data_IF_408279160212
#
_entry.id   IF_408279160212
#
_cell.length_a   1.000
_cell.length_b   1.000
_cell.length_c   1.000
_cell.angle_alpha   90.00
_cell.angle_beta   90.00
_cell.angle_gamma   90.00
#
_symmetry.space_group_name_H-M   'P 1'
#
loop_
_entity.id
_entity.type
_entity.pdbx_description
1 polymer ?
#
# COMPACT_ATOMS: atom_id res chain seq x y z
N UNK A 1 -1.73 -9.72 -52.67
CA UNK A 1 -2.01 -10.52 -51.30
C UNK A 1 -2.28 -9.85 -49.69
N UNK A 2 -3.41 -9.49 -49.40
CA UNK A 2 -3.79 -8.94 -48.08
C UNK A 2 -3.44 -10.06 -47.20
N UNK A 3 -2.38 -9.37 -46.10
CA UNK A 3 -2.59 -10.12 -44.88
C UNK A 3 -2.98 -9.75 -43.73
N UNK A 4 -3.73 -10.62 -43.22
CA UNK A 4 -5.21 -10.81 -41.99
C UNK A 4 -4.59 -10.23 -41.03
N UNK A 5 -4.70 -9.11 -41.02
CA UNK A 5 -4.28 -8.03 -38.80
C UNK A 5 -6.04 -8.69 -38.53
N UNK A 6 -5.26 -10.19 -37.75
CA UNK A 6 -6.16 -10.42 -36.42
C UNK A 6 -6.52 -9.36 -35.66
N UNK A 7 -7.47 -8.64 -35.90
CA UNK A 7 -7.41 -7.71 -34.40
C UNK A 7 -7.54 -8.30 -32.75
N UNK A 8 -7.25 -7.02 -32.10
CA UNK A 8 -7.04 -7.31 -30.70
C UNK A 8 -8.05 -7.67 -29.98
N UNK A 9 -9.14 -6.68 -30.78
CA UNK A 9 -10.51 -6.81 -30.50
C UNK A 9 -10.56 -8.39 -29.81
N UNK A 10 -10.17 -9.52 -30.67
CA UNK A 10 -10.83 -10.79 -31.27
C UNK A 10 -10.06 -11.64 -30.11
N UNK A 11 -8.83 -11.32 -29.86
CA UNK A 11 -8.14 -11.75 -28.27
C UNK A 11 -8.69 -11.49 -26.91
N UNK A 12 -9.07 -10.01 -26.96
CA UNK A 12 -10.09 -9.89 -25.67
C UNK A 12 -11.19 -10.53 -25.72
N UNK A 13 -12.00 -10.37 -26.53
CA UNK A 13 -13.47 -11.14 -26.46
C UNK A 13 -13.18 -13.14 -26.11
N UNK A 14 -12.08 -13.32 -26.41
CA UNK A 14 -11.70 -14.75 -26.05
C UNK A 14 -11.29 -15.09 -24.57
N UNK A 15 -10.28 -14.13 -24.50
CA UNK A 15 -10.62 -13.70 -22.68
C UNK A 15 -11.67 -13.68 -21.58
N UNK A 16 -11.93 -12.42 -22.15
CA UNK A 16 -13.55 -12.67 -21.62
C UNK A 16 -14.17 -13.72 -21.38
N UNK A 17 -14.59 -14.72 -22.81
CA UNK A 17 -15.39 -15.81 -22.90
C UNK A 17 -14.97 -16.94 -21.91
N UNK A 18 -13.23 -17.13 -22.09
CA UNK A 18 -13.15 -17.95 -21.51
C UNK A 18 -13.13 -17.83 -19.75
N UNK A 19 -12.66 -16.50 -19.13
CA UNK A 19 -12.95 -16.14 -17.59
C UNK A 19 -14.61 -16.22 -17.19
N UNK A 20 -15.49 -16.49 -18.40
CA UNK A 20 -17.30 -16.31 -17.51
C UNK A 20 -17.39 -17.93 -17.58
N UNK A 21 -16.43 -18.84 -18.61
CA UNK A 21 -16.85 -20.34 -17.77
C UNK A 21 -16.13 -20.61 -16.82
N UNK A 22 -14.59 -19.86 -16.27
CA UNK A 22 -13.94 -20.52 -15.44
C UNK A 22 -14.78 -20.13 -14.34
N UNK A 23 -15.79 -18.81 -14.20
CA UNK A 23 -16.33 -18.50 -13.02
C UNK A 23 -17.80 -19.48 -12.62
N UNK A 24 -18.04 -19.69 -13.77
CA UNK A 24 -19.71 -20.27 -14.25
C UNK A 24 -18.85 -21.73 -13.23
N UNK A 25 -18.18 -22.52 -13.85
CA UNK A 25 -17.52 -23.72 -13.13
C UNK A 25 -17.27 -24.12 -11.45
N UNK A 26 -16.65 -22.53 -11.50
CA UNK A 26 -16.52 -22.58 -9.42
C UNK A 26 -18.10 -22.51 -8.81
N UNK A 27 -18.55 -21.60 -9.35
CA UNK A 27 -20.14 -21.41 -8.83
C UNK A 27 -20.75 -22.98 -8.84
N UNK A 28 -20.42 -24.08 -9.68
CA UNK A 28 -21.30 -25.37 -9.36
C UNK A 28 -20.61 -25.97 -8.27
N UNK A 29 -18.94 -25.57 -8.28
CA UNK A 29 -18.65 -26.52 -7.00
C UNK A 29 -18.42 -26.35 -5.82
N UNK A 30 -19.35 -24.77 -5.34
CA UNK A 30 -19.77 -24.38 -3.82
C UNK A 30 -21.16 -25.06 -3.62
N UNK A 31 -21.52 -25.92 -4.48
CA UNK A 31 -22.69 -26.62 -3.71
C UNK A 31 -22.80 -28.16 -3.24
N UNK A 32 -21.29 -28.31 -3.33
CA UNK A 32 -21.17 -29.61 -2.73
C UNK A 32 -20.93 -29.81 -1.62
N UNK A 33 -20.49 -28.86 -0.87
CA UNK A 33 -19.48 -28.71 0.46
C UNK A 33 -20.48 -28.51 1.81
N UNK A 34 -21.80 -28.67 1.35
CA UNK A 34 -22.57 -28.84 2.79
C UNK A 34 -23.54 -30.07 3.54
N UNK A 35 -22.48 -30.56 3.99
CA UNK A 35 -22.40 -31.64 5.10
C UNK A 35 -21.50 -32.12 5.52
N UNK A 36 -21.01 -32.06 6.80
CA UNK A 36 -22.06 -32.93 7.20
C UNK A 36 -21.58 -33.05 9.25
N UNK A 37 -22.78 -33.12 9.93
CA UNK A 37 -22.87 -32.77 11.39
C UNK A 37 -21.79 -33.63 11.72
N UNK A 38 -21.22 -33.11 13.58
CA UNK A 38 -21.30 -33.87 14.80
C UNK A 38 -20.81 -33.10 15.91
N UNK A 39 -20.59 -31.72 16.90
CA UNK A 39 -21.28 -32.28 18.07
C UNK A 39 -20.27 -32.81 19.10
N UNK A 40 -19.56 -32.43 19.83
CA UNK A 40 -19.35 -32.40 21.62
C UNK A 40 -19.24 -31.54 22.34
N UNK A 41 -19.45 -31.58 23.18
CA UNK A 41 -19.45 -30.47 24.65
C UNK A 41 -18.15 -31.15 25.65
N UNK A 42 -17.43 -29.96 26.11
CA UNK A 42 -17.58 -29.82 27.82
C UNK A 42 -16.74 -28.74 28.15
N UNK A 43 -17.17 -27.49 28.54
CA UNK A 43 -17.25 -27.52 29.82
C UNK A 43 -16.23 -26.80 30.67
N UNK A 44 -15.96 -26.03 31.59
CA UNK A 44 -15.91 -24.42 31.84
C UNK A 44 -14.93 -23.66 32.06
N UNK A 45 -15.64 -22.36 33.31
CA UNK A 45 -16.53 -22.25 34.21
C UNK A 45 -16.19 -20.93 34.49
N UNK A 46 -16.92 -20.35 35.01
CA UNK A 46 -16.59 -18.48 35.29
C UNK A 46 -15.16 -18.24 36.45
N UNK A 47 -14.81 -16.98 36.78
CA UNK A 47 -15.78 -15.74 36.82
C UNK A 47 -14.77 -14.66 37.38
N UNK A 48 -14.99 -13.55 37.50
CA UNK A 48 -14.82 -12.37 38.10
C UNK A 48 -13.41 -11.42 37.71
N UNK A 49 -13.37 -10.21 37.23
CA UNK A 49 -13.31 -9.00 37.69
C UNK A 49 -11.42 -8.88 38.04
N UNK A 50 -10.51 -8.47 37.59
CA UNK A 50 -9.94 -6.60 37.57
C UNK A 50 -9.53 -6.01 37.09
N UNK A 51 -9.86 -5.06 37.14
CA UNK A 51 -9.18 -3.28 36.43
C UNK A 51 -8.00 -3.38 35.66
N UNK A 52 -7.28 -3.50 34.80
CA UNK A 52 -6.51 -2.70 34.30
C UNK A 52 -6.95 -1.78 33.11
N UNK A 53 -6.45 -0.35 33.96
CA UNK A 53 -6.71 0.81 32.32
C UNK A 53 -5.76 0.19 31.60
N UNK A 54 -6.74 1.11 30.19
CA UNK A 54 -6.16 1.38 28.85
C UNK A 54 -4.60 2.27 29.18
N UNK A 55 -4.25 1.48 29.35
CA UNK A 55 -2.52 2.47 29.33
C UNK A 55 -2.31 2.03 28.04
N UNK A 56 -2.42 3.50 27.22
CA UNK A 56 -1.90 4.29 26.26
C UNK A 56 -0.35 4.09 26.25
N UNK A 57 0.00 2.46 25.46
CA UNK A 57 1.23 2.62 25.11
C UNK A 57 1.64 3.42 23.85
N UNK A 58 2.58 4.68 24.10
CA UNK A 58 2.71 5.34 23.39
C UNK A 58 3.57 4.72 21.67
N UNK A 59 2.30 4.18 21.44
CA UNK A 59 3.22 3.26 19.59
C UNK A 59 4.59 4.20 19.47
N UNK A 60 5.34 3.97 19.44
CA UNK A 60 6.49 4.78 19.62
C UNK A 60 6.22 5.94 18.57
N UNK A 61 6.73 6.96 18.77
CA UNK A 61 6.96 7.85 17.94
C UNK A 61 7.73 7.91 16.76
N UNK A 62 7.71 7.96 15.21
CA UNK A 62 7.99 7.41 14.16
C UNK A 62 8.58 5.93 13.84
N UNK A 63 7.52 5.13 14.57
CA UNK A 63 7.21 3.54 14.57
C UNK A 63 6.10 3.50 13.37
N UNK A 64 5.41 3.93 13.54
CA UNK A 64 4.27 3.85 12.70
C UNK A 64 4.69 3.87 11.16
N UNK A 65 5.41 5.13 10.49
CA UNK A 65 5.74 4.82 9.04
C UNK A 65 6.94 3.45 8.93
N UNK A 66 7.15 2.72 9.42
CA UNK A 66 8.37 1.31 9.33
C UNK A 66 7.02 0.55 9.45
N UNK A 67 6.28 0.81 9.93
CA UNK A 67 5.06 -0.86 9.95
C UNK A 67 4.03 -0.54 8.76
N UNK A 68 4.30 0.74 8.58
CA UNK A 68 3.59 0.79 6.75
C UNK A 68 4.29 1.10 5.85
N UNK A 69 5.76 0.86 5.86
CA UNK A 69 6.76 0.29 4.70
C UNK A 69 6.93 -0.93 4.76
N UNK A 70 6.67 -1.87 6.15
CA UNK A 70 6.82 -3.28 5.73
C UNK A 70 5.04 -3.72 5.32
N UNK A 71 4.10 -3.03 5.85
CA UNK A 71 2.45 -3.36 4.70
C UNK A 71 2.89 -3.05 3.23
N UNK A 72 3.36 -2.10 2.70
CA UNK A 72 3.37 -1.62 1.53
C UNK A 72 4.57 -2.37 0.73
N UNK A 73 5.89 -2.72 1.47
CA UNK A 73 6.58 -3.40 0.45
C UNK A 73 6.53 -4.55 -0.82
N UNK A 74 5.60 -5.28 -0.44
CA UNK A 74 4.85 -6.66 -1.28
C UNK A 74 4.10 -5.94 -2.47
N UNK A 75 3.51 -4.59 -2.52
CA UNK A 75 3.41 -3.72 -3.35
C UNK A 75 4.15 -3.51 -4.42
N UNK A 76 4.39 -3.46 -5.65
CA UNK A 76 5.57 -3.42 -6.38
C UNK A 76 5.57 -2.45 -6.99
N UNK A 77 5.05 -1.15 -6.69
CA UNK A 77 4.80 -0.03 -6.85
C UNK A 77 5.79 1.01 -5.67
N UNK A 78 6.18 0.51 -4.66
CA UNK A 78 6.79 0.81 -3.71
C UNK A 78 8.22 0.08 -3.97
N UNK A 79 8.85 -0.72 -4.96
CA UNK A 79 10.06 -1.03 -5.01
C UNK A 79 11.36 -0.10 -4.91
N UNK A 80 10.87 1.52 -4.92
CA UNK A 80 11.78 2.37 -4.50
C UNK A 80 12.01 2.73 -3.21
N UNK A 81 11.42 1.92 -2.47
CA UNK A 81 11.99 1.63 -0.96
C UNK A 81 12.72 0.49 -0.57
N UNK A 82 13.50 0.47 -1.14
CA UNK A 82 14.96 -0.93 -0.62
C UNK A 82 15.80 0.38 -0.17
N UNK A 83 17.01 -0.46 0.42
CA UNK A 83 17.82 0.22 0.90
C UNK A 83 18.00 1.42 1.77
N UNK A 84 19.05 2.26 1.64
CA UNK A 84 19.10 3.49 2.53
C UNK A 84 17.70 4.34 2.27
N UNK A 85 17.30 4.08 1.02
CA UNK A 85 16.13 5.59 0.75
C UNK A 85 14.45 5.02 1.98
N UNK A 86 14.39 3.48 2.18
CA UNK A 86 13.74 3.39 3.52
C UNK A 86 14.02 4.36 4.36
N UNK A 87 14.95 4.06 5.21
CA UNK A 87 15.35 5.35 6.41
C UNK A 87 15.56 6.54 6.08
N UNK A 88 15.81 7.15 4.66
CA UNK A 88 15.59 8.55 4.81
C UNK A 88 14.38 8.45 4.00
N UNK A 89 13.28 8.00 3.39
CA UNK A 89 11.57 8.61 3.38
C UNK A 89 11.19 8.50 4.77
N UNK A 90 11.45 7.22 5.56
CA UNK A 90 10.56 7.35 6.66
C UNK A 90 11.55 8.37 7.95
N UNK A 91 12.64 8.82 7.86
CA UNK A 91 12.91 10.33 8.57
C UNK A 91 12.75 11.63 8.11
N UNK A 92 12.07 11.25 7.26
CA UNK A 92 11.36 13.21 6.81
C UNK A 92 10.11 13.14 7.26
N UNK A 93 9.44 11.85 7.22
CA UNK A 93 7.80 11.40 7.87
C UNK A 93 8.32 11.89 9.13
N UNK A 94 9.18 10.75 10.35
CA UNK A 94 9.29 11.03 11.89
C UNK A 94 9.65 12.42 12.24
N UNK A 95 10.37 13.36 11.17
CA UNK A 95 10.41 14.43 11.44
C UNK A 95 9.00 16.08 11.67
N UNK A 96 8.27 15.12 10.86
CA UNK A 96 6.77 15.83 11.02
C UNK A 96 5.75 15.47 11.32
N UNK A 97 5.73 14.41 11.67
CA UNK A 97 4.93 13.28 12.05
C UNK A 97 3.53 14.25 12.78
N UNK A 98 3.68 14.86 14.05
CA UNK A 98 3.31 15.54 14.27
C UNK A 98 2.59 16.29 14.14
N UNK A 99 2.79 17.14 12.65
CA UNK A 99 2.26 17.68 11.64
C UNK A 99 1.22 17.29 11.21
N UNK A 100 1.37 15.93 10.14
CA UNK A 100 0.77 15.54 9.00
C UNK A 100 -0.07 14.83 9.58
N UNK A 101 0.04 14.17 10.97
CA UNK A 101 -1.21 13.42 11.42
C UNK A 101 -2.39 14.59 11.51
N UNK A 102 -2.23 15.78 12.24
CA UNK A 102 -3.11 16.68 12.42
C UNK A 102 -3.80 17.28 10.94
N UNK A 103 -2.73 17.11 10.05
CA UNK A 103 -3.36 17.11 8.39
C UNK A 103 -4.06 16.16 8.22
N UNK A 104 -4.50 14.93 8.86
CA UNK A 104 -5.17 13.69 8.96
C UNK A 104 -4.21 12.83 7.31
N UNK A 105 -2.96 13.00 7.64
CA UNK A 105 -1.86 12.09 6.67
C UNK A 105 -1.08 11.18 7.06
N UNK A 106 -2.04 10.11 7.07
CA UNK A 106 -1.41 8.84 7.85
C UNK A 106 -0.20 8.34 7.20
N UNK A 107 0.67 7.81 7.45
CA UNK A 107 1.78 7.27 6.96
C UNK A 107 1.88 6.98 6.06
N UNK A 108 0.53 5.58 5.31
CA UNK A 108 0.59 5.23 4.03
C UNK A 108 0.39 6.32 3.22
N UNK A 109 -0.54 7.23 2.82
CA UNK A 109 -0.81 8.21 2.58
C UNK A 109 0.39 9.44 2.11
N UNK A 110 1.15 9.16 3.04
CA UNK A 110 2.93 10.04 3.06
C UNK A 110 3.46 9.08 1.99
N UNK A 111 3.60 7.41 2.03
CA UNK A 111 4.26 6.38 1.18
C UNK A 111 3.06 7.81 -0.30
N UNK A 112 2.12 7.09 -0.25
CA UNK A 112 1.31 7.90 -1.66
C UNK A 112 2.20 8.65 -2.57
N UNK A 113 2.67 9.72 -1.64
CA UNK A 113 3.43 11.06 -2.00
C UNK A 113 4.49 10.73 -2.72
N UNK A 114 5.60 10.05 -1.85
CA UNK A 114 6.31 9.74 -2.22
C UNK A 114 6.65 8.67 -3.50
N UNK A 115 6.03 7.72 -3.42
CA UNK A 115 5.63 7.40 -5.11
C UNK A 115 5.48 7.99 -5.71
N UNK A 116 4.43 9.47 -5.71
CA UNK A 116 3.78 10.05 -6.93
C UNK A 116 4.92 10.65 -7.12
N UNK A 117 5.94 11.39 -6.09
CA UNK A 117 7.32 11.84 -6.36
C UNK A 117 8.42 11.51 -7.38
N UNK A 118 8.59 10.13 -6.88
CA UNK A 118 9.41 9.77 -7.84
C UNK A 118 8.94 8.93 -9.19
N UNK A 119 7.85 8.67 -9.48
CA UNK A 119 6.95 8.39 -10.48
C UNK A 119 7.02 9.60 -11.26
N UNK A 120 7.02 11.19 -10.69
CA UNK A 120 7.19 11.96 -11.13
C UNK A 120 7.83 12.16 -11.92
N UNK A 121 9.66 12.26 -11.24
CA UNK A 121 10.65 12.15 -11.23
C UNK A 121 10.92 11.17 -13.03
N UNK A 122 10.43 9.70 -12.84
CA UNK A 122 10.83 8.82 -14.14
C UNK A 122 10.10 9.55 -14.94
N UNK A 123 8.63 9.97 -15.09
CA UNK A 123 7.86 10.33 -16.51
C UNK A 123 8.72 11.51 -17.13
N UNK A 124 9.10 12.46 -15.90
CA UNK A 124 10.21 14.00 -16.36
C UNK A 124 11.37 13.04 -17.02
N UNK A 125 11.98 12.04 -16.95
CA UNK A 125 13.36 11.79 -17.20
C UNK A 125 13.11 10.67 -18.05
N UNK A 126 11.98 10.41 -18.53
CA UNK A 126 11.76 9.34 -19.52
C UNK A 126 12.19 8.06 -18.79
N UNK A 127 12.74 8.02 -17.67
CA UNK A 127 13.05 6.25 -16.87
C UNK A 127 12.05 5.00 -17.43
N UNK A 128 12.50 3.93 -17.07
CA UNK A 128 12.11 2.84 -17.36
C UNK A 128 10.91 2.85 -16.01
N UNK A 129 10.04 2.22 -16.12
CA UNK A 129 8.76 2.32 -15.00
C UNK A 129 9.48 1.52 -13.66
N UNK A 130 10.19 0.57 -13.53
CA UNK A 130 10.86 -0.09 -12.28
C UNK A 130 12.27 0.43 -12.63
N UNK A 131 12.95 0.99 -12.98
CA UNK A 131 14.09 1.40 -12.50
C UNK A 131 14.47 2.05 -11.06
N UNK A 132 15.40 1.77 -10.00
CA UNK A 132 15.34 1.55 -8.90
C UNK A 132 15.75 3.45 -8.49
N UNK A 133 16.02 3.65 -7.31
CA UNK A 133 15.95 5.03 -7.03
C UNK A 133 17.30 4.85 -6.81
N UNK A 134 17.96 6.16 -7.09
CA UNK A 134 19.62 6.59 -7.13
C UNK A 134 19.39 8.10 -6.92
N UNK A 135 21.11 8.79 -6.58
CA UNK A 135 20.64 9.85 -6.02
C UNK A 135 20.12 10.61 -6.55
N UNK A 136 19.97 10.95 -7.78
CA UNK A 136 19.51 11.84 -8.41
C UNK A 136 18.13 11.80 -8.39
N UNK A 137 17.57 10.90 -8.49
CA UNK A 137 15.80 11.06 -7.77
C UNK A 137 15.52 10.90 -6.48
N UNK A 138 16.60 10.52 -5.84
CA UNK A 138 16.15 11.22 -4.37
C UNK A 138 15.98 12.44 -3.82
N UNK A 139 17.32 12.91 -4.90
CA UNK A 139 16.94 14.58 -4.54
C UNK A 139 15.45 15.36 -5.08
N UNK A 140 15.89 14.31 -5.71
CA UNK A 140 14.27 14.75 -6.79
C UNK A 140 13.21 14.67 -5.42
N UNK A 141 12.87 13.59 -5.21
CA UNK A 141 11.98 12.66 -4.07
C UNK A 141 12.33 13.65 -2.51
N UNK A 142 13.28 14.08 -2.33
CA UNK A 142 13.64 14.55 -0.85
C UNK A 142 13.25 16.00 -0.97
N UNK A 143 13.33 16.99 -2.15
CA UNK A 143 13.00 18.27 -2.37
C UNK A 143 11.35 18.11 -2.71
N UNK A 144 10.89 17.47 -3.52
CA UNK A 144 9.55 17.58 -3.34
C UNK A 144 8.80 16.96 -2.47
N UNK A 145 9.28 16.33 -1.65
CA UNK A 145 8.60 16.53 -0.19
C UNK A 145 8.82 17.28 0.75
N UNK A 146 9.74 17.59 0.81
CA UNK A 146 9.99 18.90 1.84
C UNK A 146 9.13 20.24 1.36
N UNK A 147 9.34 20.28 0.04
CA UNK A 147 8.43 21.55 -0.81
C UNK A 147 6.76 21.15 -0.47
N UNK A 148 6.17 20.00 -0.79
CA UNK A 148 5.05 19.98 -0.43
C UNK A 148 4.65 19.92 0.97
N UNK A 149 5.37 19.44 1.95
CA UNK A 149 5.46 19.63 3.69
C UNK A 149 5.05 21.36 3.67
N UNK A 150 6.27 21.89 3.58
CA UNK A 150 6.11 23.21 3.35
C UNK A 150 4.82 23.88 2.68
N UNK A 151 4.70 23.48 1.57
CA UNK A 151 3.34 24.39 1.67
C UNK A 151 2.18 23.58 2.23
N UNK A 152 1.70 22.61 2.74
CA UNK A 152 0.78 22.02 3.64
C UNK A 152 0.68 23.01 4.61
N UNK A 153 2.18 22.79 5.47
CA UNK A 153 1.93 23.85 6.69
C UNK A 153 1.97 24.74 6.84
N UNK A 154 1.96 25.98 5.43
CA UNK A 154 2.06 27.25 5.33
C UNK A 154 0.70 27.72 5.72
N UNK A 155 -0.22 26.64 4.34
CA UNK A 155 -1.49 26.70 3.97
C UNK A 155 -2.64 26.39 5.31
N UNK A 156 -2.09 25.22 6.10
CA UNK A 156 -3.61 24.63 6.94
C UNK A 156 -2.29 24.72 8.75
N UNK A 157 -1.27 25.15 8.87
CA UNK A 157 -0.99 25.30 10.07
C UNK A 157 -0.62 26.95 10.42
N UNK A 158 -0.54 27.72 9.61
CA UNK A 158 -0.16 29.12 10.35
C UNK A 158 1.18 29.01 11.33
#
# INVERSE_FOLDING_TARGET
>A
MTQNKKSALFDILKREKLEKLVKGNRNAASKAAAGTKETKKSAGSENLEEKTAPTEKKEGQGMKIYKAIDEVKLDIRYYFLEDEYKDKVAGIYNKNEGHLDRLGIDPRKYLDYARESFDRFKQLNKKMPLEPMNKKSWDYVEKSLNELIAKLLEKFVK
#
